data_IF_547848867571
#
_entry.id   IF_547848867571
#
_cell.length_a   1.000
_cell.length_b   1.000
_cell.length_c   1.000
_cell.angle_alpha   90.00
_cell.angle_beta   90.00
_cell.angle_gamma   90.00
#
_symmetry.space_group_name_H-M   'P 1'
#
loop_
_entity.id
_entity.type
_entity.pdbx_description
1 polymer ?
#
# COMPACT_ATOMS: atom_id res chain seq x y z
N UNK A 1 -3.63 5.08 -25.27
CA UNK A 1 -3.36 5.69 -23.71
C UNK A 1 -4.18 4.78 -22.93
N UNK A 2 -4.38 3.29 -22.84
CA UNK A 2 -5.69 3.04 -21.84
C UNK A 2 -5.00 1.52 -20.58
N UNK A 3 -3.99 1.40 -20.85
CA UNK A 3 -3.41 0.62 -19.90
C UNK A 3 -3.32 1.16 -18.86
N UNK A 4 -2.40 1.82 -18.27
CA UNK A 4 -1.79 2.70 -17.50
C UNK A 4 -3.07 3.03 -16.32
N UNK A 5 -4.15 3.23 -17.07
CA UNK A 5 -5.36 3.52 -15.94
C UNK A 5 -5.82 2.15 -15.07
N UNK A 6 -5.81 1.07 -16.15
CA UNK A 6 -6.85 -0.02 -15.41
C UNK A 6 -5.59 -0.80 -14.43
N UNK A 7 -3.89 -0.42 -14.91
CA UNK A 7 -3.43 -1.24 -13.81
C UNK A 7 -3.26 -0.35 -11.99
N UNK A 8 -3.81 1.00 -12.21
CA UNK A 8 -3.64 2.16 -11.23
C UNK A 8 -5.07 1.22 -10.50
N UNK A 9 -5.93 1.32 -10.97
CA UNK A 9 -6.84 0.79 -10.55
C UNK A 9 -7.28 -0.73 -9.63
N UNK A 10 -6.77 -1.92 -10.61
CA UNK A 10 -6.42 -2.23 -10.00
C UNK A 10 -5.46 -2.78 -8.67
N UNK A 11 -4.18 -2.20 -8.82
CA UNK A 11 -3.43 -1.93 -7.86
C UNK A 11 -3.99 -1.25 -6.54
N UNK A 12 -5.02 -0.37 -6.87
CA UNK A 12 -5.71 0.26 -5.80
C UNK A 12 -6.24 -0.79 -5.26
N UNK A 13 -7.12 -1.38 -5.90
CA UNK A 13 -8.04 -2.56 -5.37
C UNK A 13 -7.17 -3.66 -4.53
N UNK A 14 -6.48 -3.68 -5.47
CA UNK A 14 -5.85 -5.22 -4.59
C UNK A 14 -4.89 -4.90 -3.36
N UNK A 15 -4.65 -3.24 -3.57
CA UNK A 15 -3.96 -2.77 -1.83
C UNK A 15 -5.03 -2.74 -0.59
N UNK A 16 -6.37 -2.42 -1.23
CA UNK A 16 -7.23 -2.54 -0.06
C UNK A 16 -7.66 -3.93 0.39
N UNK A 17 -7.38 -4.78 -0.11
CA UNK A 17 -7.29 -6.27 0.06
C UNK A 17 -6.13 -6.59 1.06
N UNK A 18 -4.85 -6.24 0.52
CA UNK A 18 -3.67 -6.33 1.41
C UNK A 18 -3.48 -6.25 2.71
N UNK A 19 -3.93 -4.51 2.73
CA UNK A 19 -4.13 -4.06 3.79
C UNK A 19 -5.08 -4.75 5.26
N UNK A 20 -6.13 -4.94 4.55
CA UNK A 20 -7.83 -5.36 4.96
C UNK A 20 -6.67 -7.00 5.89
N UNK A 21 -5.89 -7.12 5.08
CA UNK A 21 -5.41 -9.28 5.58
C UNK A 21 -4.00 -8.58 6.09
N UNK A 22 -3.13 -7.98 5.72
CA UNK A 22 -1.82 -8.29 6.71
C UNK A 22 -1.93 -7.16 7.70
N UNK A 23 -2.81 -5.91 7.53
CA UNK A 23 -2.04 -4.39 8.73
C UNK A 23 -3.97 -4.01 9.02
N UNK A 24 -4.29 -5.42 9.43
CA UNK A 24 -5.47 -4.85 10.57
C UNK A 24 -5.44 -5.02 11.62
N UNK A 25 -4.33 -5.81 12.11
CA UNK A 25 -3.52 -5.60 13.10
C UNK A 25 -1.90 -4.54 13.59
N UNK A 26 -2.41 -3.82 12.53
CA UNK A 26 -0.47 -2.57 12.84
C UNK A 26 -1.13 -1.97 13.42
N UNK A 27 -1.43 -1.79 14.86
CA UNK A 27 -1.58 -0.55 16.10
C UNK A 27 0.04 -0.78 16.57
N UNK A 28 0.51 -1.74 16.04
CA UNK A 28 1.70 -1.97 16.69
C UNK A 28 2.91 -1.20 16.30
N UNK A 29 2.93 -0.86 14.92
CA UNK A 29 3.83 0.26 14.26
C UNK A 29 5.17 -0.44 14.17
N UNK A 30 5.38 -1.89 14.27
CA UNK A 30 6.17 -3.16 14.26
C UNK A 30 6.19 -2.97 12.33
N UNK A 31 7.72 -3.38 11.96
CA UNK A 31 7.73 -3.71 10.51
C UNK A 31 7.85 -5.04 10.40
N UNK A 32 6.77 -5.96 9.32
CA UNK A 32 6.71 -6.82 9.16
C UNK A 32 7.21 -7.39 7.70
N UNK A 33 7.49 -8.65 7.53
CA UNK A 33 7.97 -9.50 6.34
C UNK A 33 6.59 -10.16 5.48
N UNK A 34 6.23 -9.69 4.51
CA UNK A 34 4.81 -10.19 3.45
C UNK A 34 5.98 -10.68 2.17
N UNK A 35 6.24 -12.29 2.05
CA UNK A 35 6.56 -12.77 0.68
C UNK A 35 7.64 -12.21 -0.22
N UNK A 36 8.64 -11.91 1.14
CA UNK A 36 10.23 -11.01 0.71
C UNK A 36 9.93 -9.20 0.28
N UNK A 37 8.73 -9.13 0.54
CA UNK A 37 9.03 -7.79 0.60
C UNK A 37 8.97 -7.28 2.38
N UNK A 38 9.93 -6.27 2.34
CA UNK A 38 9.24 -5.52 3.92
C UNK A 38 8.43 -4.57 3.67
N UNK A 39 8.16 -4.46 5.05
CA UNK A 39 6.42 -3.41 5.57
C UNK A 39 7.16 -2.58 6.54
N UNK A 40 7.06 -1.64 6.44
CA UNK A 40 7.64 -0.40 7.56
C UNK A 40 6.20 0.35 7.65
N UNK A 41 5.51 0.10 8.21
CA UNK A 41 4.99 1.27 9.53
C UNK A 41 5.29 2.27 9.79
N UNK A 42 4.62 3.67 9.64
CA UNK A 42 5.00 5.29 10.16
C UNK A 42 3.36 5.76 10.57
N UNK A 43 3.60 6.24 11.90
CA UNK A 43 2.16 6.92 11.86
C UNK A 43 2.32 8.29 11.70
N UNK A 44 1.57 8.75 10.62
CA UNK A 44 1.47 10.48 10.51
C UNK A 44 0.25 10.87 11.01
N UNK A 45 0.87 12.20 11.10
CA UNK A 45 -0.71 13.02 11.56
C UNK A 45 -1.94 12.89 10.89
N UNK A 46 -2.98 13.09 11.61
CA UNK A 46 -4.53 12.47 10.92
C UNK A 46 -4.72 14.43 10.02
N UNK A 47 -5.53 13.69 8.76
CA UNK A 47 -5.56 14.81 8.27
C UNK A 47 -7.12 15.24 8.48
N UNK A 48 -7.10 16.99 7.82
CA UNK A 48 -8.59 17.78 8.03
C UNK A 48 -9.47 16.73 7.44
N UNK A 49 -10.69 16.42 8.16
CA UNK A 49 -12.15 15.80 7.38
C UNK A 49 -11.75 14.27 7.94
N UNK A 50 -10.85 13.93 8.71
CA UNK A 50 -10.89 12.63 9.06
C UNK A 50 -11.40 12.58 10.63
N UNK A 51 -11.49 11.50 11.05
CA UNK A 51 -12.48 11.60 12.30
C UNK A 51 -11.41 11.81 13.52
N UNK A 52 -11.47 12.18 14.81
CA UNK A 52 -10.57 12.69 15.65
C UNK A 52 -9.37 11.36 16.13
N UNK A 53 -10.78 10.37 16.41
CA UNK A 53 -10.11 8.88 16.93
C UNK A 53 -9.27 7.86 15.71
N UNK A 54 -9.51 8.22 14.69
CA UNK A 54 -8.91 7.38 13.57
C UNK A 54 -6.81 7.75 13.52
N UNK A 55 -6.79 6.39 12.89
CA UNK A 55 -5.08 6.51 13.20
C UNK A 55 -4.58 6.48 11.94
N UNK A 56 -3.87 7.31 11.44
CA UNK A 56 -3.42 7.39 9.71
C UNK A 56 -2.16 7.03 9.88
N UNK A 57 -1.53 5.97 9.25
CA UNK A 57 -0.39 4.81 8.99
C UNK A 57 0.28 5.46 7.30
N UNK A 58 1.22 5.81 7.23
CA UNK A 58 2.02 5.25 5.92
C UNK A 58 2.96 4.21 6.28
N UNK A 59 2.79 3.61 5.22
CA UNK A 59 3.50 2.12 5.02
C UNK A 59 4.54 2.13 4.06
N UNK A 60 5.60 2.01 3.93
CA UNK A 60 6.63 1.42 2.89
C UNK A 60 6.65 -0.04 2.75
N UNK A 61 6.65 -0.07 1.53
CA UNK A 61 7.00 -1.71 1.22
C UNK A 61 8.20 -1.70 0.07
N UNK A 62 9.25 -1.93 0.44
CA UNK A 62 10.17 -2.48 -0.53
C UNK A 62 10.74 -4.05 -0.55
N UNK A 63 11.04 -4.85 -1.67
CA UNK A 63 10.93 -5.65 -2.21
C UNK A 63 12.23 -5.89 -3.10
N UNK A 64 13.17 -6.46 -2.42
CA UNK A 64 14.50 -6.20 -2.79
C UNK A 64 14.66 -7.08 -3.84
N UNK A 65 14.25 -8.74 -4.09
CA UNK A 65 14.78 -9.58 -4.85
C UNK A 65 13.26 -9.03 -6.33
N UNK A 66 12.38 -8.59 -6.18
CA UNK A 66 11.60 -8.34 -7.29
C UNK A 66 11.55 -6.55 -7.55
N UNK A 67 12.84 -5.80 -6.81
CA UNK A 67 13.33 -4.57 -7.16
C UNK A 67 12.65 -3.65 -7.31
N UNK A 68 11.21 -3.43 -6.79
CA UNK A 68 10.43 -2.34 -6.42
C UNK A 68 10.41 -1.76 -4.95
N UNK A 69 9.81 -0.38 -4.85
CA UNK A 69 9.31 -0.32 -3.45
C UNK A 69 8.12 0.76 -4.08
N UNK A 70 7.09 0.89 -3.07
CA UNK A 70 6.27 1.78 -3.27
C UNK A 70 5.75 1.90 -2.00
N UNK A 71 4.66 3.64 -1.81
CA UNK A 71 4.50 4.07 -0.31
C UNK A 71 2.87 4.06 -0.92
N UNK A 72 2.07 3.36 0.59
CA UNK A 72 0.86 3.68 0.26
C UNK A 72 0.29 4.74 2.02
N UNK A 73 -1.08 4.91 1.80
CA UNK A 73 -1.68 5.53 3.14
C UNK A 73 -2.89 4.63 3.35
N UNK A 74 -2.91 4.09 4.65
CA UNK A 74 -4.39 3.41 5.23
C UNK A 74 -4.23 4.43 6.55
N UNK A 75 -6.00 4.62 6.59
CA UNK A 75 -6.63 5.33 7.75
C UNK A 75 -7.29 4.20 8.37
N UNK A 76 -7.26 4.10 9.46
CA UNK A 76 -7.99 3.79 10.67
C UNK A 76 -9.05 3.91 11.57
N UNK A 77 -9.77 2.98 11.48
CA UNK A 77 -10.90 3.66 12.57
C UNK A 77 -11.44 2.35 13.52
N UNK A 78 -11.14 2.23 14.59
CA UNK A 78 -11.89 1.07 15.34
C UNK A 78 -11.56 -0.14 15.17
N UNK A 79 -9.90 -0.34 14.50
CA UNK A 79 -9.34 -1.80 14.38
C UNK A 79 -10.06 -1.82 12.71
N UNK A 80 -10.68 -1.58 12.05
CA UNK A 80 -10.72 -1.29 10.79
C UNK A 80 -10.63 -0.04 9.51
N UNK A 81 -10.07 -0.52 8.48
CA UNK A 81 -10.22 0.31 7.49
C UNK A 81 -11.63 1.42 7.75
N UNK A 82 -10.88 2.58 7.51
CA UNK A 82 -12.00 3.82 7.54
C UNK A 82 -12.41 3.90 5.98
N UNK A 83 -14.19 3.38 6.13
CA UNK A 83 -14.63 3.71 4.70
C UNK A 83 -14.76 4.94 4.35
N UNK A 84 -14.69 5.26 2.92
CA UNK A 84 -15.11 4.19 1.89
C UNK A 84 -13.45 3.98 1.75
N UNK A 85 -12.88 2.87 1.43
CA UNK A 85 -11.71 2.42 1.80
C UNK A 85 -10.46 2.65 0.63
N UNK A 86 -11.29 2.98 -0.75
CA UNK A 86 -11.02 3.62 -1.90
C UNK A 86 -10.10 5.31 -1.80
N UNK A 87 -10.67 5.84 -0.37
CA UNK A 87 -10.49 7.24 -0.10
C UNK A 87 -9.26 7.31 0.74
N UNK A 88 -9.18 6.16 1.46
CA UNK A 88 -8.40 6.23 3.01
C UNK A 88 -7.24 5.45 2.46
N UNK A 89 -7.15 4.35 1.46
CA UNK A 89 -6.40 3.07 1.38
C UNK A 89 -5.40 3.81 0.16
N UNK A 90 -4.40 4.62 -0.20
CA UNK A 90 -3.95 5.35 -1.64
C UNK A 90 -2.43 5.00 -1.68
N UNK A 91 -1.97 4.73 -2.96
CA UNK A 91 -0.80 4.23 -3.70
C UNK A 91 0.14 6.30 -3.92
N UNK A 92 0.90 6.35 -2.81
CA UNK A 92 0.97 7.66 -2.59
C UNK A 92 2.44 7.98 -3.85
N UNK A 93 3.51 6.89 -3.75
CA UNK A 93 4.46 6.79 -4.50
C UNK A 93 4.68 5.28 -5.01
N UNK A 94 5.42 5.06 -5.79
CA UNK A 94 6.29 4.12 -6.87
C UNK A 94 7.33 4.25 -7.51
N UNK A 95 8.45 3.06 -6.97
CA UNK A 95 9.43 3.56 -7.59
C UNK A 95 10.40 2.33 -7.72
N UNK A 96 11.28 2.30 -8.89
CA UNK A 96 11.85 1.28 -9.33
C UNK A 96 13.23 1.15 -8.50
N UNK A 97 14.09 0.31 -7.73
CA UNK A 97 15.08 0.31 -6.91
C UNK A 97 16.48 -0.21 -7.75
N UNK A 98 16.02 -0.70 -8.89
CA UNK A 98 17.13 -1.27 -9.80
C UNK A 98 17.50 -0.21 -11.49
N UNK A 99 17.06 0.53 -11.14
CA UNK A 99 17.05 1.51 -12.12
C UNK A 99 16.83 1.00 -13.60
N UNK A 100 15.95 0.58 -14.26
CA UNK A 100 16.02 -0.47 -15.17
C UNK A 100 14.47 -0.80 -15.76
N UNK A 101 13.38 -0.54 -15.11
CA UNK A 101 12.43 0.04 -15.22
C UNK A 101 11.55 1.07 -15.42
N UNK A 102 11.00 1.37 -16.28
CA UNK A 102 9.68 2.32 -16.81
C UNK A 102 8.52 2.41 -15.52
N UNK A 103 8.36 3.72 -15.15
CA UNK A 103 7.06 3.66 -14.29
C UNK A 103 5.83 2.46 -14.51
N UNK A 104 5.49 2.44 -15.73
CA UNK A 104 4.44 1.19 -16.44
C UNK A 104 4.88 0.03 -15.84
N UNK A 105 5.91 -0.40 -16.07
CA UNK A 105 6.55 -1.91 -15.96
C UNK A 105 6.58 -2.12 -14.20
N UNK A 106 6.72 -0.79 -13.29
CA UNK A 106 7.04 -0.98 -11.95
C UNK A 106 5.68 -0.56 -11.32
N UNK A 107 4.68 -0.22 -11.97
CA UNK A 107 3.35 -0.49 -11.79
C UNK A 107 2.84 -2.07 -11.95
N UNK A 108 2.96 -2.27 -13.16
CA UNK A 108 2.62 -3.88 -13.27
C UNK A 108 3.80 -4.36 -12.74
N UNK A 109 4.63 -4.94 -11.92
CA UNK A 109 5.24 -5.40 -10.98
C UNK A 109 4.94 -5.64 -9.66
N UNK A 110 4.11 -4.09 -9.05
CA UNK A 110 4.09 -4.31 -7.92
C UNK A 110 2.14 -4.91 -8.17
N UNK A 111 1.94 -4.88 -9.03
CA UNK A 111 -0.11 -5.57 -9.21
C UNK A 111 0.54 -7.18 -9.10
N UNK A 112 1.36 -7.60 -9.76
CA UNK A 112 1.38 -8.92 -10.03
C UNK A 112 1.75 -9.22 -8.44
N UNK A 113 3.05 -8.73 -7.96
CA UNK A 113 2.80 -9.30 -6.65
C UNK A 113 1.87 -8.60 -5.59
N UNK A 114 1.43 -7.77 -5.70
CA UNK A 114 -0.05 -7.72 -4.68
C UNK A 114 -1.29 -8.84 -4.85
N UNK A 115 -1.24 -9.44 -6.40
CA UNK A 115 -2.42 -10.43 -6.66
C UNK A 115 -1.89 -11.59 -6.21
N UNK A 116 -0.32 -12.09 -5.96
CA UNK A 116 0.22 -13.25 -5.85
C UNK A 116 -0.03 -13.17 -4.06
N UNK A 117 0.11 -12.01 -3.37
CA UNK A 117 0.24 -12.33 -2.44
C UNK A 117 -1.03 -11.92 -1.18
N UNK A 118 -2.06 -11.40 -1.90
CA UNK A 118 -3.40 -11.10 -1.73
C UNK A 118 -4.47 -12.35 -1.74
N UNK A 119 -4.88 -12.86 -0.87
CA UNK A 119 -5.79 -14.18 -0.96
C UNK A 119 -7.45 -13.75 -1.47
#
# INVERSE_FOLDING_TARGET
MTTSNNINEANSLMLQQFALHYLLSAADEAPLLVEGASVEPRRVSNRTNVPAASVSMTYIIEHPELGFGFRFRAVWFDGALLPPSATHVVIEREWDNTDSRTPASTSEAINDWLQAVTP
#
